data_IF_941689013118
#
_entry.id   IF_941689013118
#
_cell.length_a   1.000
_cell.length_b   1.000
_cell.length_c   1.000
_cell.angle_alpha   90.00
_cell.angle_beta   90.00
_cell.angle_gamma   90.00
#
_symmetry.space_group_name_H-M   'P 1'
#
loop_
_entity.id
_entity.type
_entity.pdbx_description
1 polymer ?
2 non-polymer ?
3 non-polymer ?
4 water ?
#
# COMPACT_ATOMS: atom_id res chain seq x y z
N UNK A 1 7.23 -1.33 17.51
CA UNK A 1 6.08 -0.51 17.07
C UNK A 1 6.61 0.87 16.64
N UNK A 2 6.06 1.40 15.54
CA UNK A 2 6.51 2.67 14.93
C UNK A 2 5.35 3.66 14.96
N UNK A 3 5.64 4.95 14.85
CA UNK A 3 4.62 6.02 14.86
C UNK A 3 4.18 6.25 13.42
N UNK A 4 2.88 6.20 13.18
CA UNK A 4 2.30 6.47 11.84
C UNK A 4 1.86 7.93 11.85
N UNK A 5 2.01 8.71 10.76
CA UNK A 5 2.60 8.23 9.50
C UNK A 5 4.10 7.93 9.56
N UNK A 6 4.52 6.95 8.78
CA UNK A 6 5.91 6.45 8.75
C UNK A 6 6.37 6.51 7.31
N UNK A 7 7.59 7.00 7.10
CA UNK A 7 8.29 7.02 5.80
C UNK A 7 9.35 5.94 5.83
N UNK A 8 9.23 4.97 4.93
CA UNK A 8 10.28 3.95 4.68
C UNK A 8 11.07 4.40 3.45
N UNK A 9 12.36 4.79 3.59
CA UNK A 9 13.17 5.11 2.43
C UNK A 9 13.38 3.88 1.56
N UNK A 10 13.35 4.08 0.25
CA UNK A 10 13.61 3.04 -0.76
C UNK A 10 14.77 3.54 -1.62
N UNK A 11 16.02 3.43 -1.11
CA UNK A 11 17.18 4.05 -1.75
C UNK A 11 17.48 3.49 -3.14
N UNK A 12 17.52 4.37 -4.12
CA UNK A 12 17.65 4.04 -5.55
C UNK A 12 16.38 3.41 -6.08
N UNK A 13 15.25 3.63 -5.40
CA UNK A 13 13.96 3.12 -5.87
C UNK A 13 13.79 1.62 -5.71
N UNK A 14 12.79 1.10 -6.40
CA UNK A 14 12.42 -0.33 -6.35
C UNK A 14 12.94 -1.01 -7.62
N UNK A 15 12.98 -2.33 -7.59
CA UNK A 15 13.48 -3.16 -8.71
C UNK A 15 12.76 -4.50 -8.62
N UNK A 16 12.53 -5.21 -9.75
CA UNK A 16 12.01 -6.58 -9.70
C UNK A 16 12.71 -7.49 -8.69
N UNK A 17 11.92 -8.26 -7.94
CA UNK A 17 12.33 -9.20 -6.86
C UNK A 17 12.50 -8.47 -5.53
N UNK A 18 12.24 -7.16 -5.48
CA UNK A 18 12.17 -6.42 -4.20
C UNK A 18 10.81 -6.70 -3.58
N UNK A 19 10.85 -7.26 -2.38
CA UNK A 19 9.63 -7.63 -1.63
C UNK A 19 9.56 -6.73 -0.41
N UNK A 20 8.54 -5.87 -0.35
CA UNK A 20 8.30 -4.94 0.77
C UNK A 20 7.25 -5.58 1.67
N UNK A 21 7.60 -5.73 2.95
CA UNK A 21 6.72 -6.34 3.96
C UNK A 21 6.31 -5.28 4.99
N UNK A 22 5.00 -5.06 5.17
CA UNK A 22 4.43 -4.14 6.19
C UNK A 22 3.63 -4.99 7.19
N UNK A 23 4.03 -4.95 8.45
CA UNK A 23 3.37 -5.69 9.55
C UNK A 23 2.71 -4.67 10.46
N UNK A 24 1.46 -4.88 10.81
CA UNK A 24 0.73 -3.94 11.66
C UNK A 24 -0.54 -4.59 12.16
N UNK A 25 -1.27 -3.85 12.97
CA UNK A 25 -2.63 -4.23 13.41
C UNK A 25 -3.60 -3.12 13.05
N UNK A 26 -4.76 -3.45 12.48
CA UNK A 26 -5.80 -2.46 12.16
C UNK A 26 -6.43 -1.99 13.48
N UNK A 27 -6.56 -0.69 13.66
CA UNK A 27 -7.22 -0.10 14.85
C UNK A 27 -8.69 -0.53 14.85
N UNK A 28 -9.31 -0.62 16.04
CA UNK A 28 -10.68 -1.12 16.10
C UNK A 28 -11.73 -0.28 15.35
N UNK A 29 -11.61 1.04 15.23
CA UNK A 29 -12.73 1.76 14.54
C UNK A 29 -12.22 2.26 13.18
N UNK A 30 -11.44 1.43 12.48
CA UNK A 30 -10.64 1.84 11.30
C UNK A 30 -11.52 2.43 10.20
N UNK A 31 -11.07 3.53 9.61
CA UNK A 31 -11.74 4.11 8.41
C UNK A 31 -10.88 3.92 7.16
N UNK A 32 -9.55 4.02 7.27
CA UNK A 32 -8.72 4.00 6.04
C UNK A 32 -7.27 3.64 6.36
N UNK A 33 -6.62 3.04 5.39
CA UNK A 33 -5.17 2.77 5.41
C UNK A 33 -4.64 3.27 4.07
N UNK A 34 -3.39 3.68 4.01
CA UNK A 34 -2.76 4.04 2.73
C UNK A 34 -1.29 3.62 2.75
N UNK A 35 -0.88 2.95 1.69
CA UNK A 35 0.54 2.88 1.29
C UNK A 35 0.71 3.81 0.10
N UNK A 36 1.71 4.68 0.15
CA UNK A 36 2.02 5.62 -0.96
C UNK A 36 3.46 5.39 -1.40
N UNK A 37 3.65 4.73 -2.54
CA UNK A 37 5.00 4.61 -3.12
C UNK A 37 5.24 5.87 -3.94
N UNK A 38 6.20 6.70 -3.49
CA UNK A 38 6.34 8.06 -4.03
C UNK A 38 7.55 8.17 -4.95
N UNK A 39 7.38 8.90 -6.01
CA UNK A 39 8.53 9.40 -6.81
C UNK A 39 8.49 10.94 -6.66
N UNK A 40 9.30 11.48 -5.74
CA UNK A 40 9.15 12.89 -5.30
C UNK A 40 7.71 13.14 -4.88
N UNK A 41 7.04 14.13 -5.47
CA UNK A 41 5.64 14.45 -5.10
C UNK A 41 4.66 13.50 -5.79
N UNK A 42 5.08 12.78 -6.82
CA UNK A 42 4.15 11.85 -7.50
C UNK A 42 3.96 10.60 -6.63
N UNK A 43 2.76 10.03 -6.68
CA UNK A 43 2.50 8.72 -6.05
C UNK A 43 2.42 7.70 -7.18
N UNK A 44 3.47 6.88 -7.37
CA UNK A 44 3.50 5.80 -8.37
C UNK A 44 2.42 4.78 -8.05
N UNK A 45 2.17 4.50 -6.77
CA UNK A 45 1.25 3.40 -6.39
C UNK A 45 0.68 3.78 -5.04
N UNK A 46 -0.59 4.16 -5.04
CA UNK A 46 -1.43 4.42 -3.85
C UNK A 46 -2.30 3.17 -3.66
N UNK A 47 -2.09 2.52 -2.53
CA UNK A 47 -2.87 1.33 -2.10
C UNK A 47 -3.70 1.73 -0.88
N UNK A 48 -5.02 1.70 -1.01
CA UNK A 48 -5.91 2.45 -0.08
C UNK A 48 -7.13 1.59 0.27
N UNK A 49 -6.99 0.69 1.28
CA UNK A 49 -8.16 0.07 1.93
C UNK A 49 -9.06 1.14 2.58
N UNK A 50 -10.33 1.11 2.19
CA UNK A 50 -11.41 1.96 2.74
C UNK A 50 -12.43 1.07 3.43
N UNK A 51 -12.69 1.38 4.70
CA UNK A 51 -13.49 0.49 5.58
C UNK A 51 -14.96 0.88 5.48
N UNK A 52 -15.27 2.09 5.01
CA UNK A 52 -16.65 2.62 5.04
C UNK A 52 -16.85 3.58 3.87
N UNK A 53 -16.78 3.08 2.65
CA UNK A 53 -17.20 3.84 1.45
C UNK A 53 -18.58 3.32 1.04
N UNK A 54 -19.58 4.16 1.27
CA UNK A 54 -21.00 3.81 1.07
C UNK A 54 -21.29 2.48 1.80
N UNK A 55 -20.80 2.33 3.05
CA UNK A 55 -21.10 1.17 3.94
C UNK A 55 -20.60 -0.13 3.30
N UNK A 56 -19.60 -0.02 2.42
CA UNK A 56 -18.92 -1.19 1.82
C UNK A 56 -17.43 -1.06 2.14
N UNK A 57 -16.73 -2.17 2.07
CA UNK A 57 -15.26 -2.17 2.22
C UNK A 57 -14.71 -2.38 0.82
N UNK A 58 -13.73 -1.57 0.47
CA UNK A 58 -13.14 -1.64 -0.88
C UNK A 58 -11.68 -1.23 -0.79
N UNK A 59 -10.87 -1.79 -1.66
CA UNK A 59 -9.47 -1.29 -1.85
C UNK A 59 -9.43 -0.44 -3.12
N UNK A 60 -8.96 0.79 -2.97
CA UNK A 60 -8.74 1.72 -4.11
C UNK A 60 -7.23 1.80 -4.38
N UNK A 61 -6.84 1.59 -5.63
CA UNK A 61 -5.45 1.81 -6.09
C UNK A 61 -5.44 2.88 -7.17
N UNK A 62 -4.40 3.70 -7.16
CA UNK A 62 -4.32 4.85 -8.10
C UNK A 62 -2.88 5.35 -8.14
N UNK A 63 -2.67 6.30 -9.03
CA UNK A 63 -1.40 7.03 -9.24
C UNK A 63 -1.71 8.53 -9.22
N UNK A 64 -0.81 9.30 -8.62
CA UNK A 64 -0.92 10.77 -8.57
C UNK A 64 0.26 11.36 -9.35
N UNK A 65 -0.02 12.06 -10.44
CA UNK A 65 0.98 12.73 -11.30
C UNK A 65 0.70 14.24 -11.31
N UNK A 66 1.71 15.08 -11.00
CA UNK A 66 1.50 16.56 -10.97
C UNK A 66 0.31 16.91 -10.08
N UNK A 67 0.13 16.15 -9.00
CA UNK A 67 -0.87 16.43 -7.95
C UNK A 67 -2.29 16.11 -8.42
N UNK A 68 -2.43 15.39 -9.54
CA UNK A 68 -3.76 14.93 -10.03
C UNK A 68 -3.85 13.40 -9.87
N UNK A 69 -4.91 12.93 -9.22
CA UNK A 69 -5.26 11.48 -9.19
C UNK A 69 -5.74 10.99 -10.56
N UNK A 70 -5.26 9.82 -10.95
CA UNK A 70 -5.61 9.20 -12.23
C UNK A 70 -6.84 8.33 -12.11
N UNK A 71 -6.92 7.33 -12.98
CA UNK A 71 -8.06 6.37 -13.01
C UNK A 71 -7.92 5.33 -11.89
N UNK A 72 -8.93 5.24 -11.03
CA UNK A 72 -8.96 4.24 -9.91
C UNK A 72 -9.07 2.82 -10.45
N UNK A 73 -8.33 1.90 -9.83
CA UNK A 73 -8.54 0.45 -9.94
C UNK A 73 -9.09 0.02 -8.58
N UNK A 74 -10.27 -0.58 -8.55
CA UNK A 74 -10.94 -1.01 -7.30
C UNK A 74 -11.08 -2.53 -7.20
N UNK A 75 -10.99 -3.02 -5.96
CA UNK A 75 -11.02 -4.46 -5.61
C UNK A 75 -11.88 -4.61 -4.36
N UNK A 76 -12.94 -5.43 -4.42
CA UNK A 76 -13.88 -5.65 -3.30
C UNK A 76 -13.40 -6.74 -2.34
N UNK A 77 -12.52 -7.61 -2.79
CA UNK A 77 -11.84 -8.61 -1.92
C UNK A 77 -11.09 -7.80 -0.87
N UNK A 78 -11.42 -7.99 0.39
CA UNK A 78 -10.99 -7.05 1.46
C UNK A 78 -10.49 -7.86 2.65
N UNK A 79 -9.18 -8.20 2.70
CA UNK A 79 -8.66 -9.16 3.67
C UNK A 79 -8.36 -8.61 5.06
N UNK A 80 -8.52 -7.30 5.24
CA UNK A 80 -8.29 -6.57 6.50
C UNK A 80 -9.54 -6.66 7.35
N UNK A 81 -9.33 -6.68 8.65
CA UNK A 81 -10.41 -6.70 9.67
C UNK A 81 -10.01 -5.75 10.80
N UNK A 82 -10.91 -4.86 11.21
CA UNK A 82 -10.68 -4.01 12.39
C UNK A 82 -10.18 -4.86 13.56
N UNK A 83 -9.09 -4.40 14.17
CA UNK A 83 -8.51 -5.01 15.39
C UNK A 83 -7.54 -6.15 15.13
N UNK A 84 -7.39 -6.56 13.87
CA UNK A 84 -6.59 -7.77 13.55
C UNK A 84 -5.24 -7.44 12.92
N UNK A 85 -4.23 -8.25 13.28
CA UNK A 85 -2.90 -8.07 12.74
C UNK A 85 -2.94 -8.51 11.28
N UNK A 86 -2.18 -7.80 10.46
CA UNK A 86 -2.04 -8.08 9.01
C UNK A 86 -0.58 -8.05 8.63
N UNK A 87 -0.33 -8.62 7.46
CA UNK A 87 0.96 -8.53 6.75
C UNK A 87 0.61 -8.13 5.33
N UNK A 88 1.13 -7.00 4.87
CA UNK A 88 1.01 -6.62 3.45
C UNK A 88 2.38 -6.88 2.85
N UNK A 89 2.42 -7.62 1.75
CA UNK A 89 3.67 -7.83 0.97
C UNK A 89 3.43 -7.29 -0.42
N UNK A 90 4.25 -6.33 -0.78
CA UNK A 90 4.29 -5.76 -2.14
C UNK A 90 5.55 -6.28 -2.82
N UNK A 91 5.33 -7.07 -3.85
CA UNK A 91 6.41 -7.72 -4.63
C UNK A 91 6.50 -6.95 -5.93
N UNK A 92 7.64 -6.32 -6.16
CA UNK A 92 7.87 -5.54 -7.40
C UNK A 92 8.27 -6.55 -8.47
N UNK A 93 7.54 -6.54 -9.58
CA UNK A 93 7.80 -7.42 -10.75
C UNK A 93 8.12 -6.48 -11.90
N UNK A 94 8.62 -7.00 -13.04
CA UNK A 94 9.02 -6.12 -14.14
C UNK A 94 7.91 -5.19 -14.66
N UNK A 95 6.63 -5.59 -14.64
CA UNK A 95 5.50 -4.83 -15.22
C UNK A 95 4.40 -4.45 -14.21
N UNK A 96 4.47 -4.94 -12.97
CA UNK A 96 3.43 -4.59 -11.97
C UNK A 96 3.97 -4.73 -10.58
N UNK A 97 3.29 -4.06 -9.64
CA UNK A 97 3.27 -4.41 -8.21
C UNK A 97 2.28 -5.56 -8.02
N UNK A 98 2.73 -6.55 -7.26
CA UNK A 98 1.88 -7.69 -6.88
C UNK A 98 1.67 -7.54 -5.38
N UNK A 99 0.43 -7.56 -4.94
CA UNK A 99 0.14 -7.41 -3.50
C UNK A 99 -0.48 -8.69 -2.96
N UNK A 100 0.11 -9.24 -1.90
CA UNK A 100 -0.46 -10.37 -1.13
C UNK A 100 -0.70 -9.86 0.30
N UNK A 101 -1.85 -10.19 0.88
CA UNK A 101 -2.11 -9.89 2.31
C UNK A 101 -2.29 -11.19 3.07
N UNK A 102 -1.55 -11.37 4.17
CA UNK A 102 -1.68 -12.55 5.05
C UNK A 102 -1.44 -13.80 4.17
N UNK A 103 -0.48 -13.67 3.26
CA UNK A 103 0.02 -14.78 2.41
C UNK A 103 -1.01 -15.23 1.39
N UNK A 104 -2.02 -14.42 1.10
CA UNK A 104 -3.03 -14.68 0.04
C UNK A 104 -2.88 -13.58 -1.00
N UNK A 105 -2.74 -13.95 -2.26
CA UNK A 105 -2.69 -12.99 -3.39
C UNK A 105 -3.94 -12.12 -3.35
N UNK A 106 -3.82 -10.82 -3.57
CA UNK A 106 -4.95 -9.86 -3.53
C UNK A 106 -5.15 -9.20 -4.89
N UNK A 107 -4.12 -8.52 -5.41
CA UNK A 107 -4.28 -7.71 -6.64
C UNK A 107 -2.91 -7.47 -7.27
N UNK A 108 -2.96 -7.03 -8.52
CA UNK A 108 -1.76 -6.56 -9.26
C UNK A 108 -2.06 -5.14 -9.76
N UNK A 109 -1.04 -4.31 -9.82
CA UNK A 109 -1.20 -2.93 -10.32
C UNK A 109 -0.10 -2.64 -11.34
N UNK A 110 -0.48 -2.44 -12.59
CA UNK A 110 0.53 -2.23 -13.65
C UNK A 110 1.27 -0.91 -13.41
N UNK A 111 2.58 -0.91 -13.70
CA UNK A 111 3.45 0.29 -13.54
C UNK A 111 2.98 1.40 -14.49
N UNK A 112 2.45 2.52 -13.96
CA UNK A 112 2.13 3.74 -14.73
C UNK A 112 3.35 4.68 -14.69
N UNK A 113 3.98 4.81 -13.53
CA UNK A 113 5.33 5.44 -13.37
C UNK A 113 6.39 4.40 -13.76
N UNK A 114 7.18 4.75 -14.77
CA UNK A 114 8.16 3.84 -15.41
C UNK A 114 9.49 3.88 -14.67
N UNK A 115 9.82 5.02 -14.05
CA UNK A 115 11.14 5.21 -13.43
C UNK A 115 11.14 4.51 -12.07
N UNK A 116 11.26 3.18 -12.02
CA UNK A 116 11.16 2.43 -10.73
C UNK A 116 12.32 2.86 -9.84
N UNK A 117 13.49 3.21 -10.41
CA UNK A 117 14.70 3.49 -9.59
C UNK A 117 14.58 4.88 -8.96
N UNK A 118 13.47 5.60 -9.20
CA UNK A 118 13.21 6.93 -8.58
C UNK A 118 12.00 6.86 -7.65
N UNK A 119 11.37 5.70 -7.51
CA UNK A 119 10.31 5.53 -6.48
C UNK A 119 11.01 5.28 -5.14
N UNK A 120 11.45 6.33 -4.47
CA UNK A 120 12.49 6.27 -3.43
C UNK A 120 11.92 6.42 -2.02
N UNK A 121 10.58 6.49 -1.86
CA UNK A 121 9.96 6.51 -0.52
C UNK A 121 8.66 5.72 -0.53
N UNK A 122 8.40 5.04 0.58
CA UNK A 122 7.07 4.49 0.86
C UNK A 122 6.50 5.17 2.10
N UNK A 123 5.39 5.88 1.94
CA UNK A 123 4.59 6.41 3.06
C UNK A 123 3.57 5.41 3.54
N UNK A 124 3.52 5.17 4.84
CA UNK A 124 2.52 4.29 5.50
C UNK A 124 1.70 5.15 6.45
N UNK A 125 0.38 5.17 6.28
CA UNK A 125 -0.49 6.10 7.04
C UNK A 125 -1.86 5.47 7.24
N UNK A 126 -2.63 6.10 8.13
CA UNK A 126 -3.99 5.63 8.42
C UNK A 126 -4.11 4.91 9.73
N UNK A 127 -5.18 4.13 9.83
CA UNK A 127 -5.78 3.65 11.10
C UNK A 127 -5.15 2.31 11.46
N UNK A 128 -3.84 2.32 11.65
CA UNK A 128 -3.08 1.11 12.02
C UNK A 128 -2.15 1.44 13.20
N UNK A 129 -1.80 0.39 13.92
CA UNK A 129 -0.56 0.32 14.74
C UNK A 129 0.48 -0.34 13.85
N UNK A 130 1.51 0.41 13.49
CA UNK A 130 2.56 -0.17 12.62
C UNK A 130 3.60 -0.89 13.48
N UNK A 131 3.81 -2.18 13.19
CA UNK A 131 4.80 -3.03 13.88
C UNK A 131 6.15 -2.95 13.18
N UNK A 132 6.20 -3.09 11.86
CA UNK A 132 7.48 -3.05 11.12
C UNK A 132 7.25 -2.81 9.64
N UNK A 133 8.26 -2.26 8.96
CA UNK A 133 8.22 -2.01 7.51
C UNK A 133 9.64 -2.25 6.99
N UNK A 134 9.80 -3.17 6.05
CA UNK A 134 11.14 -3.58 5.60
C UNK A 134 11.04 -4.16 4.19
N UNK A 135 12.17 -4.40 3.56
CA UNK A 135 12.19 -4.98 2.20
C UNK A 135 13.42 -5.88 2.15
N UNK A 136 13.39 -6.80 1.21
CA UNK A 136 14.49 -7.75 0.95
C UNK A 136 14.45 -8.05 -0.54
N UNK A 137 15.46 -8.74 -1.06
CA UNK A 137 15.54 -9.23 -2.45
C UNK A 137 15.28 -10.73 -2.41
N UNK A 138 14.26 -11.21 -3.11
CA UNK A 138 13.89 -12.65 -3.12
C UNK A 138 14.81 -13.38 -4.12
X LIG B 1 8.27 7.80 -15.10
X LIG C 1 -7.10 8.91 -2.77
X LIG C 1 -7.73 9.10 -4.13
X LIG C 1 -7.43 7.89 -5.01
X LIG C 1 -9.24 8.98 2.14
X LIG C 1 -10.01 7.87 1.89
X LIG C 1 -9.63 6.57 2.50
X LIG C 1 -11.25 8.05 1.26
X LIG C 1 -12.35 7.24 1.58
X LIG C 1 -13.60 7.46 0.95
X LIG C 1 -13.73 8.49 0.02
X LIG C 1 -12.64 9.31 -0.31
X LIG C 1 -11.42 9.12 0.32
X LIG C 1 -10.40 10.00 -0.08
X LIG C 1 -10.29 11.13 0.42
X LIG C 1 -9.60 9.52 -1.07
X LIG C 1 -8.85 10.51 -1.79
X LIG C 1 -9.34 10.63 -3.25
X LIG C 1 -10.72 10.97 -3.18
X LIG C 1 -10.87 12.40 -3.31
X LIG C 1 -9.15 9.37 -4.00
X LIG C 1 -8.13 8.06 -6.21
X LIG C 1 -7.63 7.75 -2.17
X LIG C 1 -7.36 10.11 -1.85
X LIG C 1 -6.87 9.88 -0.47
X LIG C 1 -6.01 10.92 -0.17
X LIG C 1 -5.28 11.46 -1.00
X LIG C 1 -5.89 11.22 1.16
X LIG C 1 -7.03 11.29 1.96
X LIG C 1 -6.92 11.58 3.31
X LIG C 1 -5.67 11.81 3.89
X LIG C 1 -5.59 12.11 5.25
X LIG C 1 -4.53 11.74 3.09
X LIG C 1 -4.64 11.46 1.73
#
# INVERSE_FOLDING_TARGET
MLIVPYNLPLPGGVVPRMLITILGTVKPNANRIALDFQRGNDVAFHFNPRFNENNRRVIVCNTKLDNNWGREERQSVFPFESGKPFKIQVLVEPDHFKVAVNDAHLLQYNHRVKKLNEISKLGISGDIDLTSASYTMI
CL CL
57I C4 C5 C6 OBF NBC OBG CBB CBA CAZ CAY CAX CAW CAV OBE O2 C2 C1 O1 CAM O5 O6 O4 C3 O3 CAN OBD CAO CAP CAQ CAR CAU CAS CAT
#
